data_IF_438419052760
#
_entry.id   IF_438419052760
#
_cell.length_a   1.000
_cell.length_b   1.000
_cell.length_c   1.000
_cell.angle_alpha   90.00
_cell.angle_beta   90.00
_cell.angle_gamma   90.00
#
_symmetry.space_group_name_H-M   'P 1'
#
loop_
_entity.id
_entity.type
_entity.pdbx_description
1 polymer ?
#
# COMPACT_ATOMS: atom_id res chain seq x y z
N UNK A 1 5.07 -9.32 -14.64
CA UNK A 1 4.86 -8.82 -13.35
C UNK A 1 4.05 -7.43 -13.18
N UNK A 2 3.48 -7.41 -12.22
CA UNK A 2 2.37 -6.38 -12.19
C UNK A 2 3.19 -4.56 -11.93
N UNK A 3 2.72 -4.11 -12.48
CA UNK A 3 2.68 -2.53 -13.19
C UNK A 3 1.90 -2.11 -12.33
N UNK A 4 3.20 -0.62 -11.93
CA UNK A 4 2.26 0.44 -11.36
C UNK A 4 3.28 1.53 -11.28
N UNK A 5 2.72 2.41 -11.29
CA UNK A 5 3.26 4.34 -11.36
C UNK A 5 2.77 4.97 -10.77
N UNK A 6 3.47 6.29 -10.59
CA UNK A 6 2.50 7.77 -10.00
C UNK A 6 2.22 8.04 -11.85
N UNK A 7 0.86 8.66 -11.41
CA UNK A 7 0.05 9.23 -11.83
C UNK A 7 0.70 10.77 -12.48
N UNK A 8 0.32 11.11 -14.24
CA UNK A 8 0.23 12.52 -14.18
C UNK A 8 -1.02 12.89 -13.39
N UNK A 9 -0.91 14.52 -14.08
CA UNK A 9 -2.31 15.79 -14.05
C UNK A 9 -3.31 15.65 -14.85
N UNK A 10 -3.17 14.80 -15.70
CA UNK A 10 -4.26 14.64 -16.39
C UNK A 10 -5.95 14.60 -16.25
N UNK A 11 -6.72 15.83 -16.65
CA UNK A 11 -8.20 15.45 -16.43
C UNK A 11 -8.65 14.50 -17.72
N UNK A 12 -8.08 13.63 -18.35
CA UNK A 12 -8.54 13.22 -19.73
C UNK A 12 -9.33 11.99 -19.04
N UNK A 13 -9.88 10.79 -20.24
CA UNK A 13 -10.46 10.12 -19.86
C UNK A 13 -9.57 9.04 -18.23
N UNK A 14 -10.27 8.49 -17.54
CA UNK A 14 -9.70 8.22 -16.40
C UNK A 14 -9.00 6.85 -16.54
N UNK A 15 -9.60 6.01 -17.64
CA UNK A 15 -9.50 4.83 -18.63
C UNK A 15 -8.17 4.33 -18.76
N UNK A 16 -7.45 6.15 -19.39
CA UNK A 16 -6.17 5.95 -19.89
C UNK A 16 -5.17 5.35 -19.11
N UNK A 17 -4.20 5.27 -19.14
CA UNK A 17 -2.88 4.54 -18.66
C UNK A 17 -2.31 5.68 -17.67
N UNK A 18 -2.76 7.07 -18.04
CA UNK A 18 -2.03 8.36 -17.22
C UNK A 18 -0.73 8.28 -16.65
N UNK A 19 0.17 7.76 -17.87
CA UNK A 19 1.85 8.01 -17.34
C UNK A 19 2.30 9.35 -17.58
N UNK A 20 3.13 9.71 -16.55
CA UNK A 20 4.08 10.85 -16.50
C UNK A 20 4.91 10.62 -17.20
N UNK A 21 5.48 11.74 -17.89
CA UNK A 21 6.72 11.95 -18.66
C UNK A 21 7.60 12.71 -18.00
N UNK A 22 8.82 12.03 -17.43
CA UNK A 22 9.16 11.19 -18.10
C UNK A 22 8.69 10.03 -16.70
N UNK A 23 9.06 8.76 -17.31
CA UNK A 23 8.11 7.46 -16.31
C UNK A 23 8.45 7.39 -14.88
N UNK A 24 7.61 7.32 -14.18
CA UNK A 24 7.70 6.76 -12.52
C UNK A 24 7.07 6.02 -12.09
N UNK A 25 8.16 4.76 -12.02
CA UNK A 25 7.51 3.38 -11.92
C UNK A 25 7.61 3.17 -10.41
N UNK A 26 6.06 2.41 -9.78
CA UNK A 26 6.48 1.97 -8.24
C UNK A 26 6.56 0.51 -8.83
N UNK A 27 7.24 0.09 -7.45
CA UNK A 27 7.72 -1.47 -7.07
C UNK A 27 7.25 -2.56 -5.92
N UNK A 28 6.96 -3.29 -6.39
CA UNK A 28 5.68 -3.82 -5.10
C UNK A 28 6.72 -3.52 -3.74
N UNK A 29 7.49 -3.35 -3.00
CA UNK A 29 8.62 -2.90 -2.03
C UNK A 29 7.81 -1.48 -1.49
N UNK A 30 7.45 -0.82 -2.16
CA UNK A 30 6.99 0.37 -2.33
C UNK A 30 5.39 0.39 -1.99
N UNK A 31 4.56 -0.38 -2.99
CA UNK A 31 3.11 -0.42 -2.25
C UNK A 31 3.14 -1.30 -1.03
N UNK A 32 4.16 -2.45 -0.89
CA UNK A 32 4.23 -3.27 0.64
C UNK A 32 4.25 -2.33 1.53
N UNK A 33 5.26 -1.44 1.92
CA UNK A 33 5.14 0.24 2.82
C UNK A 33 3.42 0.70 2.86
N UNK A 34 2.90 0.76 1.83
CA UNK A 34 1.72 1.61 1.94
C UNK A 34 1.06 0.38 2.58
N UNK A 35 1.19 -0.80 3.08
CA UNK A 35 0.22 -1.96 3.42
C UNK A 35 -0.53 -2.46 2.53
N UNK A 36 -0.23 -2.48 1.07
CA UNK A 36 -0.76 -3.17 0.05
C UNK A 36 -0.06 -3.94 -0.47
N UNK A 37 -0.61 -5.21 -0.47
CA UNK A 37 0.07 -6.73 -0.86
C UNK A 37 -0.35 -7.15 -2.24
N UNK A 38 0.34 -8.18 -2.77
CA UNK A 38 0.47 -8.49 -4.18
C UNK A 38 0.90 -10.24 -3.85
N UNK A 39 -0.08 -10.78 -5.33
CA UNK A 39 0.31 -12.25 -5.21
C UNK A 39 0.00 -12.71 -6.64
N UNK A 40 0.68 -13.15 -7.15
CA UNK A 40 0.72 -13.75 -8.70
C UNK A 40 0.42 -14.87 -8.56
N UNK A 41 -1.53 -15.63 -9.44
CA UNK A 41 -2.06 -16.75 -9.13
C UNK A 41 -2.60 -17.51 -10.90
N UNK A 42 -2.81 -18.43 -11.10
CA UNK A 42 -3.00 -19.25 -11.66
C UNK A 42 -5.03 -19.36 -12.11
N UNK A 43 -5.59 -17.90 -12.74
CA UNK A 43 -7.22 -17.68 -12.92
C UNK A 43 -7.37 -18.66 -13.36
N UNK A 44 -6.67 -19.92 -14.37
CA UNK A 44 -7.77 -20.42 -14.91
C UNK A 44 -7.87 -21.76 -13.82
N UNK A 45 -7.40 -22.06 -12.96
CA UNK A 45 -7.63 -23.06 -11.72
C UNK A 45 -8.08 -22.18 -10.39
N UNK A 46 -8.55 -21.24 -10.64
CA UNK A 46 -8.99 -20.59 -8.95
C UNK A 46 -9.92 -21.42 -8.13
N UNK A 47 -11.05 -22.27 -8.52
CA UNK A 47 -11.80 -22.78 -8.46
C UNK A 47 -11.21 -23.73 -7.12
N UNK A 48 -10.01 -24.73 -7.57
CA UNK A 48 -9.08 -25.55 -6.55
C UNK A 48 -7.96 -25.60 -6.75
N UNK A 49 -6.72 -24.05 -6.69
CA UNK A 49 -5.69 -23.60 -6.49
C UNK A 49 -5.29 -23.60 -5.30
N UNK A 50 -4.49 -24.97 -4.87
CA UNK A 50 -3.61 -24.46 -3.69
C UNK A 50 -2.88 -23.43 -3.26
N UNK A 51 -2.49 -22.77 -4.00
CA UNK A 51 -1.73 -21.42 -3.50
C UNK A 51 -2.90 -20.35 -2.99
N UNK A 52 -3.95 -20.31 -3.87
CA UNK A 52 -5.27 -19.50 -3.77
C UNK A 52 -5.95 -19.65 -1.86
N UNK A 53 -5.71 -21.17 -2.10
CA UNK A 53 -6.21 -22.27 -0.23
C UNK A 53 -5.11 -21.34 0.62
N UNK A 54 -3.59 -21.79 0.35
CA UNK A 54 -3.07 -21.21 1.09
C UNK A 54 -2.61 -19.79 1.27
N UNK A 55 -2.83 -18.94 1.11
CA UNK A 55 -3.17 -17.22 1.14
C UNK A 55 -4.34 -16.80 2.06
N UNK A 56 -5.74 -17.98 1.50
CA UNK A 56 -7.07 -18.02 2.64
C UNK A 56 -7.07 -17.89 3.53
N UNK A 57 -6.45 -19.55 4.11
CA UNK A 57 -6.41 -19.68 5.04
C UNK A 57 -5.11 -18.72 6.15
N UNK A 58 -4.00 -18.58 5.51
CA UNK A 58 -2.81 -17.48 6.49
C UNK A 58 -3.54 -16.52 6.66
N UNK A 59 -4.36 -15.42 5.68
CA UNK A 59 -4.91 -14.48 5.79
C UNK A 59 -6.46 -14.60 6.44
N UNK A 60 -7.00 -15.75 6.78
CA UNK A 60 -8.42 -15.75 7.12
C UNK A 60 -9.19 -15.29 6.52
N UNK A 61 -9.24 -15.07 4.74
CA UNK A 61 -10.13 -15.18 3.63
C UNK A 61 -11.29 -15.73 4.03
N UNK A 62 -12.26 -15.95 4.68
CA UNK A 62 -13.36 -17.06 4.52
C UNK A 62 -14.38 -16.83 4.11
N UNK A 63 -14.69 -15.46 3.44
CA UNK A 63 -15.79 -15.16 2.39
C UNK A 63 -15.26 -14.91 0.85
N UNK A 64 -15.99 -15.44 -0.13
CA UNK A 64 -15.69 -15.02 -1.26
C UNK A 64 -17.32 -14.76 -2.42
N UNK A 65 -16.77 -14.24 -3.23
CA UNK A 65 -18.19 -14.17 -4.61
C UNK A 65 -17.36 -13.17 -5.67
N UNK A 66 -18.21 -13.91 -6.86
CA UNK A 66 -17.54 -13.57 -8.22
C UNK A 66 -18.22 -12.22 -8.65
N UNK A 67 -17.59 -11.16 -9.10
CA UNK A 67 -18.07 -10.47 -9.69
C UNK A 67 -18.09 -9.68 -11.08
N UNK A 68 -18.89 -9.61 -11.88
CA UNK A 68 -18.37 -9.24 -12.78
C UNK A 68 -18.52 -8.22 -13.73
N UNK A 69 -17.76 -6.90 -13.79
CA UNK A 69 -17.73 -5.73 -14.01
C UNK A 69 -17.84 -5.56 -15.60
N UNK A 70 -19.02 -5.44 -16.20
CA UNK A 70 -19.52 -5.09 -18.17
C UNK A 70 -20.21 -4.23 -17.99
N UNK A 71 -20.84 -3.55 -19.23
CA UNK A 71 -21.62 -2.46 -18.80
C UNK A 71 -23.15 -3.31 -19.39
N UNK A 72 -22.83 -5.19 -19.96
CA UNK A 72 -24.38 -5.65 -20.26
C UNK A 72 -24.08 -6.79 -19.17
N UNK A 73 -23.33 -6.58 -18.29
CA UNK A 73 -23.44 -7.79 -17.38
C UNK A 73 -24.03 -7.37 -15.85
N UNK A 74 -23.54 -6.00 -15.59
CA UNK A 74 -23.27 -5.57 -14.66
C UNK A 74 -24.78 -4.78 -14.20
N UNK A 75 -25.38 -4.98 -13.38
CA UNK A 75 -26.62 -4.00 -13.15
C UNK A 75 -26.43 -2.32 -12.53
N UNK A 76 -27.16 -1.35 -12.79
CA UNK A 76 -26.58 -0.40 -12.28
C UNK A 76 -24.92 0.34 -12.88
N UNK A 77 -24.39 -0.60 -13.81
CA UNK A 77 -23.44 -0.33 -13.96
C UNK A 77 -22.56 1.36 -14.03
N UNK A 78 -23.76 2.65 -14.78
CA UNK A 78 -22.71 3.75 -14.55
C UNK A 78 -22.93 4.06 -13.61
N UNK A 79 -23.43 3.91 -12.18
CA UNK A 79 -24.11 4.36 -11.32
C UNK A 79 -22.69 3.92 -10.47
N UNK A 80 -22.56 2.11 -10.73
CA UNK A 80 -21.64 1.49 -10.04
C UNK A 80 -19.98 2.06 -10.18
N UNK A 81 -19.55 1.79 -11.26
CA UNK A 81 -18.21 2.20 -11.90
C UNK A 81 -17.84 3.95 -11.28
N UNK A 82 -19.27 5.24 -11.15
CA UNK A 82 -18.70 6.24 -10.59
C UNK A 82 -18.96 6.00 -9.06
N UNK A 83 -19.23 5.25 -8.26
CA UNK A 83 -19.13 4.86 -6.99
C UNK A 83 -17.70 4.30 -7.03
N UNK A 84 -17.41 3.44 -8.02
CA UNK A 84 -15.95 2.64 -7.78
C UNK A 84 -14.73 4.01 -7.56
N UNK A 85 -14.83 4.61 -8.86
CA UNK A 85 -14.10 5.29 -9.15
C UNK A 85 -13.99 7.02 -8.02
N UNK A 86 -15.31 7.20 -7.51
CA UNK A 86 -15.50 7.86 -6.03
C UNK A 86 -13.88 7.82 -4.87
N UNK A 87 -12.92 9.18 -4.74
CA UNK A 87 -11.85 8.36 -3.90
C UNK A 87 -12.85 7.79 -2.83
N UNK A 88 -12.83 6.96 -1.97
CA UNK A 88 -13.04 6.30 -0.96
C UNK A 88 -11.82 5.59 -0.07
N UNK A 89 -12.53 4.97 1.26
CA UNK A 89 -11.77 4.11 1.83
C UNK A 89 -12.71 3.01 2.85
N UNK A 90 -12.22 1.50 2.90
CA UNK A 90 -13.05 1.15 3.36
C UNK A 90 -12.33 0.52 4.90
N UNK A 91 -13.47 0.24 6.30
CA UNK A 91 -13.30 0.02 6.92
C UNK A 91 -12.71 -1.38 7.86
N UNK A 92 -12.67 -2.52 6.07
CA UNK A 92 -11.92 -3.89 6.26
C UNK A 92 -11.25 -3.65 5.57
N UNK A 93 -10.23 -4.50 5.10
CA UNK A 93 -9.42 -4.87 3.47
C UNK A 93 -10.45 -5.00 2.38
N UNK A 94 -9.76 -4.79 1.30
CA UNK A 94 -10.31 -4.25 0.04
C UNK A 94 -9.60 -5.36 -0.64
N UNK A 95 -10.01 -6.99 -0.83
CA UNK A 95 -9.10 -8.14 -1.71
C UNK A 95 -9.83 -8.25 -2.92
N UNK A 96 -9.23 -8.56 -4.08
CA UNK A 96 -9.52 -8.75 -5.36
C UNK A 96 -8.63 -9.61 -5.58
N UNK A 97 -9.20 -10.45 -6.27
CA UNK A 97 -8.22 -11.22 -7.30
C UNK A 97 -8.92 -11.76 -8.72
N UNK A 98 -8.15 -10.67 -10.08
CA UNK A 98 -8.54 -11.14 -11.04
C UNK A 98 -8.54 -11.96 -12.13
N UNK A 99 -9.85 -12.72 -12.44
CA UNK A 99 -10.29 -13.97 -13.21
C UNK A 99 -9.98 -13.82 -14.58
N UNK A 100 -10.55 -12.56 -15.17
CA UNK A 100 -10.65 -12.28 -16.61
C UNK A 100 -10.41 -10.38 -16.78
N UNK A 101 -9.96 -10.11 -17.74
CA UNK A 101 -10.44 -8.97 -18.14
C UNK A 101 -9.04 -7.84 -17.19
N UNK A 102 -9.00 -6.95 -17.20
CA UNK A 102 -8.23 -5.50 -16.04
C UNK A 102 -9.24 -4.17 -16.20
N UNK A 103 -8.12 -4.03 -14.91
CA UNK A 103 -8.70 -2.59 -14.52
C UNK A 103 -7.09 -1.96 -13.29
N UNK A 104 -7.47 -0.63 -13.01
CA UNK A 104 -6.75 -0.09 -12.30
C UNK A 104 -7.44 0.07 -11.11
N UNK A 105 -6.64 0.03 -9.85
CA UNK A 105 -6.75 0.24 -8.48
C UNK A 105 -5.28 1.46 -8.42
N UNK A 106 -6.38 2.85 -7.99
CA UNK A 106 -5.72 4.05 -7.59
C UNK A 106 -5.28 3.95 -6.39
N UNK A 107 -4.12 4.00 -5.90
CA UNK A 107 -4.40 4.55 -3.87
C UNK A 107 -3.09 5.81 -3.76
N UNK A 108 -3.64 6.52 -2.61
CA UNK A 108 -2.63 7.51 -2.14
C UNK A 108 -1.25 7.21 -1.25
N UNK A 109 -0.32 7.55 -1.71
CA UNK A 109 1.08 7.44 -0.88
C UNK A 109 1.08 8.09 -0.19
N UNK A 110 1.84 8.62 0.97
CA UNK A 110 2.56 8.88 2.00
C UNK A 110 2.01 10.60 1.89
N UNK A 111 2.69 11.13 1.02
CA UNK A 111 2.66 12.47 0.35
C UNK A 111 1.21 12.82 -0.22
N UNK A 112 0.00 12.26 -0.08
CA UNK A 112 -1.43 12.20 -0.87
C UNK A 112 -0.94 12.06 -2.39
N UNK A 113 -0.08 11.61 -2.92
CA UNK A 113 -0.24 11.11 -4.46
C UNK A 113 -0.63 9.98 -5.02
N UNK A 114 -1.33 10.50 -6.05
CA UNK A 114 -1.97 8.61 -6.79
C UNK A 114 -0.83 8.04 -7.36
N UNK A 115 -0.65 6.86 -6.90
CA UNK A 115 -0.31 5.67 -7.99
C UNK A 115 -0.99 4.57 -8.55
N UNK A 116 -1.36 4.65 -9.43
CA UNK A 116 -1.64 3.35 -10.20
C UNK A 116 -1.40 1.89 -10.51
N UNK A 117 -1.86 1.53 -10.15
CA UNK A 117 -1.63 -0.38 -10.17
C UNK A 117 -2.46 -1.20 -11.56
N UNK A 118 -1.57 -1.39 -12.12
CA UNK A 118 -2.40 -2.24 -13.43
C UNK A 118 -2.58 -3.48 -12.80
N UNK A 119 -3.95 -3.90 -12.57
CA UNK A 119 -4.27 -5.52 -12.53
C UNK A 119 -4.55 -6.15 -13.47
N UNK A 120 -4.59 -7.22 -13.70
CA UNK A 120 -4.82 -8.86 -15.20
C UNK A 120 -4.92 -9.80 -14.62
N UNK A 121 -5.63 -10.45 -15.63
CA UNK A 121 -5.72 -12.01 -15.38
C UNK A 121 -4.36 -12.43 -14.28
N UNK A 122 -4.98 -13.29 -13.22
CA UNK A 122 -3.86 -13.95 -12.21
C UNK A 122 -3.44 -13.24 -11.40
N UNK A 123 -4.07 -11.53 -11.50
CA UNK A 123 -2.92 -10.85 -10.25
C UNK A 123 -4.61 -10.54 -9.24
N UNK A 124 -3.61 -11.15 -7.84
CA UNK A 124 -4.34 -10.52 -6.53
C UNK A 124 -4.21 -9.89 -5.96
N UNK A 125 -5.11 -8.76 -5.40
CA UNK A 125 -4.35 -7.65 -4.63
C UNK A 125 -4.99 -7.46 -3.08
N UNK A 126 -4.57 -7.13 -2.14
CA UNK A 126 -4.84 -6.36 -0.76
C UNK A 126 -4.99 -5.24 -0.47
N UNK A 127 -5.89 -4.28 -0.49
CA UNK A 127 -5.89 -3.25 -0.43
C UNK A 127 -6.22 -2.38 1.39
N UNK A 128 -5.52 -2.57 2.29
CA UNK A 128 -5.75 -2.34 3.54
C UNK A 128 -6.85 -1.34 4.15
N UNK A 129 -7.28 -1.62 4.89
CA UNK A 129 -8.24 -0.97 6.05
C UNK A 129 -7.74 0.42 5.97
N UNK A 130 -8.68 1.65 6.01
CA UNK A 130 -8.46 2.90 5.84
C UNK A 130 -7.30 3.85 4.74
N UNK A 131 -6.83 2.91 3.70
CA UNK A 131 -6.55 3.30 2.60
C UNK A 131 -7.31 3.90 1.79
N UNK A 132 -6.89 5.34 1.54
CA UNK A 132 -7.26 5.99 0.08
C UNK A 132 -7.18 5.57 -0.86
N UNK A 133 -8.26 4.86 -1.83
CA UNK A 133 -8.05 4.23 -2.76
C UNK A 133 -9.65 4.80 -3.94
N UNK A 134 -9.26 4.23 -5.21
CA UNK A 134 -10.58 3.88 -6.31
C UNK A 134 -10.61 2.92 -7.14
N UNK A 135 -11.17 2.44 -7.50
CA UNK A 135 -11.22 1.48 -8.95
C UNK A 135 -11.81 2.32 -10.15
N UNK A 136 -11.43 1.69 -11.15
CA UNK A 136 -11.65 1.77 -12.67
C UNK A 136 -11.41 0.92 -14.26
N UNK A 137 -12.23 0.47 -14.26
CA UNK A 137 -11.86 -0.44 -15.88
C UNK A 137 -10.62 0.47 -16.38
N UNK A 138 -9.76 0.05 -17.40
CA UNK A 138 -8.71 0.06 -18.21
C UNK A 138 -10.12 0.47 -19.74
N UNK A 139 -9.22 1.07 -20.79
CA UNK A 139 -9.96 1.11 -21.91
C UNK A 139 -10.52 -0.37 -22.58
N UNK A 140 -10.44 -1.37 -22.13
CA UNK A 140 -10.48 -3.08 -21.87
C UNK A 140 -11.96 -2.90 -21.90
N UNK A 141 -12.80 -2.16 -20.63
CA UNK A 141 -14.02 -1.94 -20.23
C UNK A 141 -14.41 -3.01 -19.73
N UNK A 142 -13.58 -3.89 -19.10
CA UNK A 142 -13.96 -5.70 -18.92
C UNK A 142 -13.28 -5.72 -17.70
N UNK A 143 -13.80 -5.95 -16.23
CA UNK A 143 -13.05 -6.81 -15.45
C UNK A 143 -14.04 -8.16 -14.90
N UNK A 144 -13.80 -9.71 -14.56
CA UNK A 144 -14.42 -10.27 -13.99
C UNK A 144 -13.09 -10.83 -12.54
N UNK A 145 -13.64 -10.74 -11.25
CA UNK A 145 -12.79 -10.67 -10.18
C UNK A 145 -13.91 -11.27 -8.82
N UNK A 146 -13.29 -12.20 -8.45
CA UNK A 146 -13.25 -12.90 -7.23
C UNK A 146 -13.03 -11.64 -6.09
N UNK A 147 -13.67 -11.52 -5.22
CA UNK A 147 -13.77 -10.51 -3.86
C UNK A 147 -13.59 -11.70 -3.16
N UNK A 148 -12.74 -11.44 -1.84
CA UNK A 148 -12.69 -11.86 -0.45
C UNK A 148 -12.74 -11.11 0.36
N UNK A 149 -13.19 -11.63 1.56
CA UNK A 149 -13.37 -10.96 3.06
C UNK A 149 -13.10 -11.94 3.95
N UNK A 150 -12.32 -11.22 4.96
CA UNK A 150 -11.86 -11.79 6.61
C UNK A 150 -13.57 -11.63 6.80
N UNK A 151 -14.54 -12.81 7.41
CA UNK A 151 -15.87 -12.91 7.94
C UNK A 151 -16.88 -12.29 7.03
N UNK A 152 -18.07 -12.06 7.48
CA UNK A 152 -19.04 -11.75 6.56
C UNK A 152 -18.76 -10.50 5.84
N UNK A 153 -19.34 -10.15 4.19
CA UNK A 153 -18.90 -8.91 3.95
C UNK A 153 -19.48 -7.59 4.42
N UNK A 154 -18.91 -6.14 4.73
CA UNK A 154 -19.47 -4.92 4.32
C UNK A 154 -18.69 -4.04 3.59
N UNK A 155 -19.43 -3.92 2.23
CA UNK A 155 -19.07 -3.43 1.33
C UNK A 155 -18.95 -1.19 1.40
N UNK A 156 -19.50 -1.43 2.34
CA UNK A 156 -19.88 0.32 3.01
C UNK A 156 -18.37 1.01 2.01
N UNK A 157 -18.30 1.48 1.31
CA UNK A 157 -17.52 2.80 0.88
C UNK A 157 -17.95 4.25 1.61
N UNK A 158 -16.75 4.64 2.33
CA UNK A 158 -16.84 6.16 2.67
C UNK A 158 -15.88 6.98 2.19
N UNK A 159 -17.05 8.01 1.50
CA UNK A 159 -15.95 8.58 0.42
C UNK A 159 -14.93 9.32 1.29
N UNK A 160 -14.05 10.66 0.39
CA UNK A 160 -13.24 11.13 1.26
C UNK A 160 -13.50 12.54 1.21
N UNK A 161 -14.07 13.58 1.94
CA UNK A 161 -12.79 13.16 3.54
C UNK A 161 -13.88 12.03 4.67
N UNK A 162 -13.19 10.67 4.75
CA UNK A 162 -13.34 9.89 6.35
C UNK A 162 -12.26 9.48 7.53
N UNK A 163 -11.81 11.19 7.67
CA UNK A 163 -9.84 10.92 8.15
C UNK A 163 -10.78 10.53 9.75
N UNK A 164 -12.13 10.52 10.05
CA UNK A 164 -12.41 10.59 11.41
C UNK A 164 -12.27 8.94 11.99
N UNK A 165 -12.49 8.13 10.73
CA UNK A 165 -12.15 6.46 11.64
C UNK A 165 -11.67 5.96 11.73
N UNK A 166 -10.99 5.33 13.03
CA UNK A 166 -10.08 4.84 13.07
C UNK A 166 -8.93 4.21 12.39
N UNK A 167 -9.74 3.38 11.68
CA UNK A 167 -9.20 2.39 10.36
C UNK A 167 -8.63 3.54 9.80
N UNK A 168 -8.88 4.53 9.35
CA UNK A 168 -7.81 5.94 8.75
C UNK A 168 -6.53 5.98 9.87
N UNK A 169 -6.90 6.50 10.71
CA UNK A 169 -5.10 6.42 12.08
C UNK A 169 -4.44 5.63 11.65
N UNK A 170 -5.10 3.97 11.95
CA UNK A 170 -4.01 2.79 11.69
C UNK A 170 -3.25 2.47 10.65
N UNK A 171 -4.07 3.06 9.25
CA UNK A 171 -3.27 2.74 7.82
C UNK A 171 -2.16 4.18 7.98
N UNK A 172 -2.56 5.18 8.53
CA UNK A 172 -1.35 6.42 8.71
C UNK A 172 -0.56 5.59 9.15
N UNK A 173 -0.71 5.25 10.55
CA UNK A 173 0.76 4.72 11.56
C UNK A 173 0.91 3.56 10.98
N UNK A 174 0.76 2.17 10.17
CA UNK A 174 1.47 1.28 9.94
C UNK A 174 2.23 1.69 8.95
N UNK A 175 2.03 2.27 8.02
CA UNK A 175 2.81 3.24 6.97
C UNK A 175 4.08 3.93 7.34
N UNK A 176 3.87 4.85 7.90
CA UNK A 176 4.97 5.30 9.24
C UNK A 176 5.57 4.35 9.78
N UNK A 177 5.39 3.93 10.46
CA UNK A 177 6.29 2.30 11.36
C UNK A 177 7.13 1.56 10.51
N UNK A 178 6.31 0.99 9.42
CA UNK A 178 7.21 0.51 8.63
C UNK A 178 8.08 1.12 7.62
N UNK A 179 7.99 2.25 7.61
CA UNK A 179 8.75 3.22 6.84
C UNK A 179 10.24 3.65 7.98
N UNK A 180 9.46 3.43 9.21
CA UNK A 180 11.18 4.04 10.18
C UNK A 180 11.87 2.51 10.50
N UNK A 181 11.04 0.89 10.67
CA UNK A 181 11.99 0.19 10.64
C UNK A 181 12.45 0.26 9.61
N UNK A 182 12.18 0.26 8.24
CA UNK A 182 13.15 0.26 6.65
C UNK A 182 14.21 0.89 6.71
N UNK A 183 14.16 2.40 7.23
CA UNK A 183 15.03 3.35 7.26
C UNK A 183 16.43 2.92 8.44
N UNK A 184 15.99 2.08 9.59
CA UNK A 184 16.22 1.69 10.17
C UNK A 184 17.60 0.59 10.04
N UNK A 185 17.28 -0.19 9.74
CA UNK A 185 17.53 -1.37 9.09
C UNK A 185 18.61 -1.29 7.86
N UNK A 186 17.91 -0.46 6.71
CA UNK A 186 19.10 0.27 5.62
C UNK A 186 20.30 0.97 6.16
N UNK A 187 19.89 1.51 7.03
CA UNK A 187 21.05 2.27 7.84
C UNK A 187 22.27 1.11 8.39
N UNK A 188 21.79 0.39 9.18
CA UNK A 188 22.21 -0.69 9.68
C UNK A 188 23.06 -1.73 8.60
N UNK A 189 22.81 -1.79 7.52
CA UNK A 189 23.42 -2.61 6.93
C UNK A 189 24.26 -2.17 5.94
N UNK A 190 23.86 -0.44 5.50
CA UNK A 190 25.18 -0.41 5.46
C UNK A 190 26.50 -0.03 6.11
N UNK A 191 26.23 0.27 7.43
CA UNK A 191 26.84 0.52 8.40
C UNK A 191 28.00 -0.88 8.44
N UNK A 192 27.25 -1.89 7.98
CA UNK A 192 27.74 -3.22 8.20
C UNK A 192 29.13 -3.42 6.54
N UNK A 193 28.40 -3.02 6.24
CA UNK A 193 29.31 -2.77 4.80
C UNK A 193 30.09 -1.97 4.89
N UNK A 194 29.94 -0.97 5.46
CA UNK A 194 31.20 -0.20 5.72
C UNK A 194 32.47 -0.37 6.61
N UNK A 195 31.66 -0.80 7.58
CA UNK A 195 33.06 -2.13 8.54
C UNK A 195 33.39 -2.83 7.81
N UNK A 196 33.08 -3.86 6.46
CA UNK A 196 33.34 -4.89 6.20
C UNK A 196 34.46 -4.33 4.87
N UNK A 197 34.10 -2.91 4.41
CA UNK A 197 34.54 -2.79 3.30
C UNK A 197 36.52 -1.54 4.15
N UNK A 198 36.07 -1.40 5.43
CA UNK A 198 37.19 -0.88 5.90
C UNK A 198 38.08 -1.71 6.34
N UNK A 199 37.48 -3.04 7.01
CA UNK A 199 38.61 -4.78 7.37
C UNK A 199 39.14 -4.67 6.08
N UNK A 200 38.28 -4.93 4.94
CA UNK A 200 38.86 -4.96 3.99
C UNK A 200 39.97 -3.89 2.67
N UNK A 201 40.17 -3.16 3.66
CA UNK A 201 41.12 -1.81 3.30
C UNK A 201 40.42 -1.68 2.25
N UNK A 202 39.14 -1.53 1.61
CA UNK A 202 38.31 -0.72 0.52
C UNK A 202 37.88 0.11 0.54
N UNK A 203 38.32 1.19 -0.55
CA UNK A 203 37.70 2.73 0.04
C UNK A 203 36.07 2.71 -0.02
N UNK A 204 35.38 3.32 0.64
CA UNK A 204 34.04 3.75 0.44
C UNK A 204 33.94 5.10 -0.45
N UNK A 205 33.03 4.88 -1.08
CA UNK A 205 32.68 5.76 -2.23
C UNK A 205 31.23 6.02 -1.98
N UNK A 206 31.04 7.24 -1.63
CA UNK A 206 29.75 7.80 -1.27
C UNK A 206 28.99 8.47 -2.78
N UNK A 207 28.18 7.76 -3.32
CA UNK A 207 27.47 8.87 -4.22
C UNK A 207 26.64 9.20 -3.89
N UNK A 208 26.88 10.87 -3.63
CA UNK A 208 25.82 11.43 -3.70
C UNK A 208 25.32 11.69 -4.46
N UNK A 209 24.12 11.84 -5.17
CA UNK A 209 23.88 12.41 -6.20
C UNK A 209 24.03 14.03 -6.54
N UNK A 210 24.96 14.40 -7.54
CA UNK A 210 25.48 15.99 -7.46
C UNK A 210 23.92 16.87 -7.62
N UNK A 211 24.10 18.20 -6.17
CA UNK A 211 23.18 18.91 -6.30
C UNK A 211 22.26 18.75 -4.70
N UNK A 212 23.21 18.54 -3.84
CA UNK A 212 22.25 18.77 -2.65
C UNK A 212 23.32 19.22 -1.26
N UNK A 213 23.35 20.24 -0.95
CA UNK A 213 24.34 20.84 0.65
C UNK A 213 23.76 19.87 1.93
N UNK A 214 24.46 19.52 2.47
CA UNK A 214 24.33 18.82 3.89
C UNK A 214 23.70 19.72 4.88
N UNK A 215 22.49 19.47 5.62
CA UNK A 215 22.23 20.27 7.22
C UNK A 215 22.86 19.85 7.96
N UNK A 216 23.66 20.96 8.57
CA UNK A 216 23.67 20.28 10.11
C UNK A 216 22.74 21.20 10.95
N UNK A 217 22.68 20.29 11.65
CA UNK A 217 21.75 19.63 12.71
C UNK A 217 21.80 18.50 13.07
N UNK A 218 22.35 18.28 14.80
CA UNK A 218 21.91 17.27 15.64
C UNK A 218 21.15 16.77 15.85
N UNK A 219 20.54 15.06 15.44
CA UNK A 219 19.39 14.62 15.89
C UNK A 219 19.67 14.10 17.37
N UNK A 220 19.00 13.96 18.19
CA UNK A 220 18.57 13.75 19.86
C UNK A 220 17.85 12.43 19.25
N UNK A 221 18.91 11.35 19.82
CA UNK A 221 18.82 10.17 19.72
C UNK A 221 17.27 9.82 21.23
N UNK A 222 16.47 9.25 20.58
CA UNK A 222 15.57 8.57 21.28
C UNK A 222 16.16 7.03 21.00
N UNK A 223 16.13 6.38 22.27
CA UNK A 223 15.92 5.11 22.64
C UNK A 223 14.90 4.66 22.40
N UNK A 224 14.86 3.71 21.39
CA UNK A 224 13.39 2.65 21.52
C UNK A 224 14.20 1.31 21.64
N UNK A 225 13.18 1.51 23.27
CA UNK A 225 13.43 0.26 24.06
C UNK A 225 12.02 -0.67 23.79
N UNK A 226 12.19 -2.31 23.19
CA UNK A 226 11.61 -3.35 22.59
C UNK A 226 11.33 -3.93 24.07
N UNK A 227 9.65 -3.83 24.39
CA UNK A 227 9.67 -4.69 25.56
C UNK A 227 8.06 -5.56 25.20
N UNK A 228 7.81 -6.68 25.08
CA UNK A 228 6.64 -7.46 24.45
C UNK A 228 5.45 -6.95 24.70
N UNK A 229 4.72 -7.27 23.93
CA UNK A 229 3.17 -7.61 24.15
C UNK A 229 2.63 -6.23 24.69
N UNK A 230 1.97 -5.59 24.18
CA UNK A 230 0.60 -4.40 24.41
C UNK A 230 1.72 -2.61 24.43
N UNK A 231 1.84 -2.48 23.53
CA UNK A 231 2.21 -0.63 23.57
C UNK A 231 1.51 -0.11 23.74
N UNK A 232 1.18 0.39 25.56
CA UNK A 232 0.75 1.68 26.48
C UNK A 232 2.08 2.63 25.99
N UNK A 233 1.95 3.64 25.48
CA UNK A 233 2.84 4.82 25.90
C UNK A 233 1.53 5.45 27.26
N UNK A 234 2.49 5.29 28.62
CA UNK A 234 2.27 6.35 29.65
C UNK A 234 3.29 7.97 29.56
N UNK A 235 2.62 8.54 29.63
CA UNK A 235 3.33 10.07 29.53
C UNK A 235 4.15 9.93 30.51
N UNK A 236 5.37 10.15 30.32
CA UNK A 236 6.73 10.49 31.61
C UNK A 236 6.59 11.63 31.92
N UNK A 237 5.82 12.45 32.76
CA UNK A 237 5.99 13.58 33.06
C UNK A 237 7.50 13.75 33.84
N UNK A 238 8.08 14.69 33.25
CA UNK A 238 9.78 14.68 33.80
C UNK A 238 9.48 15.85 34.65
N UNK A 239 9.98 15.42 36.20
CA UNK A 239 9.92 16.11 37.62
C UNK A 239 11.20 16.76 37.33
N UNK A 240 10.88 18.31 37.46
CA UNK A 240 12.31 18.76 37.83
C UNK A 240 12.84 18.63 38.83
N UNK A 241 14.15 18.75 39.32
CA UNK A 241 14.19 18.47 40.77
C UNK A 241 14.28 19.96 41.32
N UNK A 242 14.04 20.32 42.31
CA UNK A 242 14.82 21.28 43.07
C UNK A 242 15.66 21.68 43.00
N UNK A 243 16.30 23.54 42.22
CA UNK A 243 17.64 23.96 42.81
C UNK A 243 17.53 24.22 44.49
N UNK A 244 18.33 23.65 45.41
CA UNK A 244 18.89 23.99 46.80
C UNK A 244 19.99 25.31 46.14
N UNK A 245 19.65 26.04 47.16
CA UNK A 245 20.64 27.45 47.95
C UNK A 245 21.14 28.27 46.33
#
# INVERSE_FOLDING_TARGET
MVEAWYMDDSREDPRKPHRPEPERPVSLEQLSRLGVFYWKLDADNYETDPELAKIRKEKKYSWMDIITISKDMLPNYEEKIKKFYEEHLHLDDEIRYILEGSGYFDVRDKDDKWIRIAMEKGDMITLPAGIYHRFTLDESNYVKAMRLFVGEPVWTAHNRPADHFPARAQARFTCTLKTHYHTYTRRRQLEQERQAKAEAGLPWVTRFPRGGSAPSGGAQESLFKEEGSLCKWLPVQIGGKPTKE
#
